data_IF_874029400571
#
_entry.id   IF_874029400571
#
_cell.length_a   1.000
_cell.length_b   1.000
_cell.length_c   1.000
_cell.angle_alpha   90.00
_cell.angle_beta   90.00
_cell.angle_gamma   90.00
#
_symmetry.space_group_name_H-M   'P 1'
#
loop_
_entity.id
_entity.type
_entity.pdbx_description
1 polymer ?
#
# COMPACT_ATOMS: atom_id res chain seq x y z
N UNK A 1 -0.40 -17.07 -15.37
CA UNK A 1 0.00 -16.13 -15.20
C UNK A 1 0.51 -15.69 -16.57
N UNK A 2 -0.13 -13.94 -17.16
CA UNK A 2 0.56 -13.56 -18.20
C UNK A 2 1.84 -12.91 -18.04
N UNK A 3 2.64 -13.68 -18.52
CA UNK A 3 4.38 -13.42 -18.68
C UNK A 3 4.79 -11.65 -18.25
N UNK A 4 3.58 -11.05 -19.49
CA UNK A 4 4.05 -9.34 -19.01
C UNK A 4 3.66 -9.16 -17.24
N UNK A 5 2.35 -10.05 -16.68
CA UNK A 5 2.01 -9.48 -15.47
C UNK A 5 2.79 -9.96 -14.49
N UNK A 6 3.58 -11.23 -14.85
CA UNK A 6 4.62 -11.27 -13.95
C UNK A 6 5.84 -10.90 -13.60
N UNK A 7 6.60 -9.90 -15.21
CA UNK A 7 7.66 -9.46 -15.19
C UNK A 7 6.88 -7.73 -14.16
N UNK A 8 5.61 -7.25 -14.68
CA UNK A 8 5.35 -6.16 -14.22
C UNK A 8 5.45 -6.69 -12.34
N UNK A 9 4.84 -7.10 -11.67
CA UNK A 9 4.79 -7.49 -10.44
C UNK A 9 6.27 -7.91 -9.82
N UNK A 10 7.18 -8.08 -10.35
CA UNK A 10 8.68 -8.37 -10.18
C UNK A 10 9.28 -6.91 -10.18
N UNK A 11 8.95 -5.78 -10.76
CA UNK A 11 9.20 -4.71 -10.58
C UNK A 11 8.45 -3.73 -9.99
N UNK A 12 7.48 -4.03 -9.60
CA UNK A 12 6.67 -3.45 -8.66
C UNK A 12 7.62 -4.10 -7.08
N UNK A 13 7.76 -5.17 -6.70
CA UNK A 13 8.50 -5.73 -5.34
C UNK A 13 9.91 -4.83 -5.49
N UNK A 14 10.63 -5.22 -6.96
CA UNK A 14 11.75 -4.68 -6.74
C UNK A 14 11.55 -2.84 -6.46
N UNK A 15 11.19 -2.14 -6.71
CA UNK A 15 10.79 -1.17 -6.36
C UNK A 15 10.21 -0.73 -4.94
N UNK A 16 9.55 -1.62 -4.09
CA UNK A 16 8.99 -1.45 -3.08
C UNK A 16 10.50 -1.61 -1.76
N UNK A 17 11.38 -2.74 -2.59
CA UNK A 17 12.28 -3.26 -1.87
C UNK A 17 13.30 -1.61 -1.87
N UNK A 18 13.45 -1.03 -2.82
CA UNK A 18 14.72 0.05 -3.16
C UNK A 18 14.20 1.13 -2.12
N UNK A 19 12.33 1.14 -1.82
CA UNK A 19 12.10 3.20 -1.38
C UNK A 19 12.29 2.10 0.09
N UNK A 20 11.68 1.18 0.24
CA UNK A 20 11.62 0.84 1.72
C UNK A 20 13.18 0.43 2.09
N UNK A 21 14.29 0.61 1.27
CA UNK A 21 15.60 0.30 1.66
C UNK A 21 16.32 -1.01 2.33
N UNK A 22 15.33 -1.66 2.11
CA UNK A 22 15.72 -3.26 2.60
C UNK A 22 16.85 -3.44 1.41
N UNK A 23 17.76 -4.58 1.35
CA UNK A 23 18.47 -5.76 0.83
C UNK A 23 17.95 -6.82 0.95
N UNK A 24 18.04 -7.41 -0.59
CA UNK A 24 17.50 -9.02 -0.71
C UNK A 24 17.60 -10.20 0.22
N UNK A 25 18.74 -10.24 0.99
CA UNK A 25 18.70 -10.83 2.49
C UNK A 25 17.91 -10.78 3.33
N UNK A 26 17.57 -9.45 3.65
CA UNK A 26 16.55 -8.88 4.61
C UNK A 26 14.81 -9.34 4.29
N UNK A 27 14.58 -9.29 2.69
CA UNK A 27 13.37 -9.62 2.41
C UNK A 27 13.44 -11.25 2.38
N UNK A 28 14.27 -12.15 1.84
CA UNK A 28 14.42 -13.27 1.57
C UNK A 28 14.31 -13.94 3.05
N UNK A 29 15.14 -13.38 4.04
CA UNK A 29 14.61 -14.08 5.37
C UNK A 29 13.41 -13.72 6.29
N UNK A 30 12.84 -12.48 5.97
CA UNK A 30 11.16 -12.02 6.23
C UNK A 30 10.44 -13.45 5.23
N UNK A 31 10.40 -13.78 3.98
CA UNK A 31 9.64 -14.23 3.72
C UNK A 31 9.88 -15.60 3.74
N UNK A 32 11.27 -16.28 4.45
CA UNK A 32 11.87 -17.45 4.96
C UNK A 32 11.99 -18.33 3.48
N UNK A 33 12.03 -17.62 2.59
CA UNK A 33 13.25 -18.07 1.21
C UNK A 33 14.52 -18.18 1.50
N UNK A 34 15.04 -18.75 0.71
CA UNK A 34 16.52 -18.43 -0.08
C UNK A 34 16.43 -16.77 -0.56
N UNK A 35 18.09 -16.08 -0.28
CA UNK A 35 18.30 -14.99 -0.97
C UNK A 35 18.01 -15.35 -2.48
N UNK A 36 18.53 -15.71 -2.79
CA UNK A 36 18.80 -16.71 -4.63
C UNK A 36 17.08 -16.59 -5.49
N UNK A 37 16.37 -17.84 -4.54
CA UNK A 37 14.83 -17.73 -4.72
C UNK A 37 14.25 -16.33 -5.04
N UNK A 38 14.13 -15.40 -3.87
CA UNK A 38 13.84 -14.01 -3.83
C UNK A 38 14.56 -13.03 -4.99
N UNK A 39 16.22 -13.03 -5.35
CA UNK A 39 16.09 -12.84 -6.06
C UNK A 39 15.70 -13.02 -7.87
N UNK A 40 15.57 -14.39 -7.97
CA UNK A 40 14.49 -14.56 -9.36
C UNK A 40 13.24 -14.61 -9.18
N UNK A 41 12.49 -14.51 -7.84
CA UNK A 41 11.38 -13.51 -8.38
C UNK A 41 11.63 -11.85 -8.62
N UNK A 42 12.45 -11.43 -7.91
CA UNK A 42 12.52 -10.10 -8.06
C UNK A 42 12.94 -9.61 -9.89
N UNK A 43 13.88 -10.30 -10.41
CA UNK A 43 14.46 -10.56 -11.35
C UNK A 43 13.20 -10.80 -12.42
N UNK A 44 12.10 -11.73 -12.01
CA UNK A 44 10.74 -11.77 -12.95
C UNK A 44 11.20 -13.21 -13.60
N UNK A 45 12.47 -13.96 -12.77
CA UNK A 45 12.88 -15.72 -13.45
C UNK A 45 11.79 -16.70 -12.81
N UNK A 46 11.23 -16.27 -11.99
CA UNK A 46 10.62 -17.23 -11.33
C UNK A 46 9.32 -16.44 -10.70
N UNK A 47 8.04 -17.52 -11.03
CA UNK A 47 6.65 -16.61 -11.09
C UNK A 47 6.29 -16.76 -9.09
N UNK A 48 6.31 -15.83 -8.74
CA UNK A 48 6.01 -15.67 -7.22
C UNK A 48 4.52 -16.66 -6.49
N UNK A 49 4.66 -17.05 -5.74
CA UNK A 49 3.70 -17.61 -5.08
C UNK A 49 2.80 -16.69 -4.54
N UNK A 50 1.23 -16.95 -4.14
CA UNK A 50 0.43 -15.87 -3.67
C UNK A 50 0.87 -16.14 -2.15
N UNK A 51 1.46 -17.01 -1.43
CA UNK A 51 1.77 -16.87 -0.31
C UNK A 51 2.86 -16.11 -0.09
N UNK A 52 3.42 -15.96 -0.69
CA UNK A 52 5.07 -14.97 -1.01
C UNK A 52 4.28 -13.47 -0.98
N UNK A 53 3.22 -13.37 -1.94
CA UNK A 53 2.70 -12.23 -2.63
C UNK A 53 2.10 -11.21 -1.27
N UNK A 54 1.36 -12.37 -0.34
CA UNK A 54 0.88 -11.89 0.70
C UNK A 54 1.75 -11.36 1.74
N UNK A 55 3.12 -12.51 2.14
CA UNK A 55 3.81 -11.92 3.26
C UNK A 55 4.48 -10.46 2.49
N UNK A 56 4.55 -10.91 1.71
CA UNK A 56 5.62 -8.94 1.04
C UNK A 56 4.16 -8.02 0.54
N UNK A 57 3.01 -8.40 1.20
CA UNK A 57 2.07 -7.14 1.08
C UNK A 57 2.08 -6.74 2.79
N UNK A 58 2.36 -7.72 3.89
CA UNK A 58 2.56 -7.44 5.22
C UNK A 58 3.67 -6.72 5.28
N UNK A 59 4.86 -7.37 4.75
CA UNK A 59 6.45 -6.29 5.06
C UNK A 59 6.28 -5.08 4.61
N UNK A 60 5.36 -4.89 3.62
CA UNK A 60 5.24 -3.71 2.76
C UNK A 60 4.21 -2.87 3.41
N UNK A 61 3.44 -2.99 4.21
CA UNK A 61 1.89 -2.54 4.48
C UNK A 61 0.78 -2.24 3.29
N UNK A 62 0.96 -3.12 2.42
CA UNK A 62 0.36 -2.54 1.08
C UNK A 62 -1.00 -3.60 1.23
N UNK A 63 -1.78 -3.33 0.24
CA UNK A 63 -3.05 -4.21 0.25
C UNK A 63 -2.40 -5.18 -0.90
N UNK A 64 -2.45 -6.68 -1.11
CA UNK A 64 -1.94 -7.13 -1.81
C UNK A 64 -2.02 -7.02 -3.61
N UNK A 65 -3.39 -6.51 -3.56
CA UNK A 65 -4.03 -5.53 -5.12
C UNK A 65 -3.14 -4.30 -5.55
N UNK A 66 -2.23 -4.27 -4.30
CA UNK A 66 -1.21 -3.07 -5.05
C UNK A 66 -0.36 -3.85 -5.49
N UNK A 67 0.19 -4.67 -5.26
CA UNK A 67 1.22 -5.56 -5.89
C UNK A 67 1.03 -5.94 -7.20
N UNK A 68 -0.07 -6.02 -7.78
CA UNK A 68 -0.62 -6.91 -8.56
C UNK A 68 -0.84 -5.46 -9.85
N UNK A 69 -0.80 -4.64 -9.46
CA UNK A 69 -1.75 -3.64 -10.09
C UNK A 69 -0.37 -3.60 -11.50
N UNK A 70 -1.07 -3.57 -12.80
CA UNK A 70 -0.14 -3.51 -13.98
C UNK A 70 0.17 -2.16 -14.07
N UNK A 71 -0.43 -1.07 -14.12
CA UNK A 71 -0.03 0.33 -14.38
C UNK A 71 1.18 0.37 -13.30
N UNK A 72 1.83 1.35 -14.16
CA UNK A 72 3.30 1.64 -13.62
C UNK A 72 2.87 3.02 -12.58
N UNK A 73 1.88 3.73 -13.24
CA UNK A 73 1.48 5.42 -12.63
C UNK A 73 1.00 5.08 -11.48
N UNK A 74 -0.52 4.10 -11.71
CA UNK A 74 -1.40 4.04 -10.95
C UNK A 74 -1.05 3.00 -9.68
N UNK A 75 0.32 1.82 -9.70
CA UNK A 75 1.12 1.44 -8.83
C UNK A 75 1.66 2.32 -7.99
N UNK A 76 2.70 3.08 -8.44
CA UNK A 76 3.51 4.65 -7.82
C UNK A 76 2.33 5.49 -6.68
N UNK A 77 1.40 5.76 -7.48
CA UNK A 77 0.37 6.68 -6.77
C UNK A 77 -0.18 5.79 -5.72
N UNK A 78 -0.97 4.51 -6.04
CA UNK A 78 -1.28 3.82 -4.60
C UNK A 78 0.07 3.75 -3.48
N UNK A 79 1.24 3.26 -3.93
CA UNK A 79 2.23 3.03 -2.93
C UNK A 79 2.09 4.82 -2.43
N UNK A 80 2.42 5.72 -2.58
CA UNK A 80 2.56 7.02 -2.33
C UNK A 80 1.48 7.40 -1.22
N UNK A 81 0.40 6.96 -1.57
CA UNK A 81 -1.00 7.37 -0.83
C UNK A 81 -0.72 6.58 0.42
N UNK A 82 -0.89 5.01 0.86
CA UNK A 82 -0.54 4.65 1.57
C UNK A 82 0.05 4.93 2.33
N UNK A 83 1.59 5.34 1.98
CA UNK A 83 3.29 5.88 2.82
C UNK A 83 2.97 6.97 3.51
N UNK A 84 2.37 8.14 2.88
CA UNK A 84 1.91 9.18 3.38
C UNK A 84 0.46 8.91 4.34
N UNK A 85 -0.57 8.16 4.44
CA UNK A 85 -1.55 7.76 4.94
C UNK A 85 -0.93 7.87 6.32
N UNK A 86 -0.34 6.86 6.87
CA UNK A 86 -0.11 6.23 8.19
C UNK A 86 -0.64 5.17 8.22
N UNK A 87 -0.64 4.38 9.86
CA UNK A 87 -1.42 3.81 10.35
C UNK A 87 -2.49 3.87 10.48
N UNK A 88 -2.59 5.16 10.81
CA UNK A 88 -4.05 5.38 11.01
C UNK A 88 -5.12 5.71 9.64
N UNK A 89 -4.30 5.67 8.90
CA UNK A 89 -5.54 5.92 7.12
C UNK A 89 -5.64 4.34 6.51
N UNK A 90 -4.78 3.91 7.00
CA UNK A 90 -4.73 2.29 6.67
C UNK A 90 -6.04 1.49 7.78
N UNK A 91 -6.18 2.13 9.14
CA UNK A 91 -7.25 1.53 9.65
C UNK A 91 -8.01 2.24 9.14
N UNK A 92 -8.37 3.67 8.74
CA UNK A 92 -9.41 4.38 7.57
C UNK A 92 -9.96 3.81 6.98
N UNK A 93 -9.07 2.85 6.51
CA UNK A 93 -9.61 2.87 4.82
C UNK A 93 -9.82 1.25 4.95
N UNK A 94 -9.03 0.09 5.59
CA UNK A 94 -10.08 -0.51 6.16
C UNK A 94 -11.78 -0.86 6.57
N UNK A 95 -11.78 0.22 7.57
CA UNK A 95 -13.11 0.59 8.15
C UNK A 95 -14.56 1.05 7.33
N UNK A 96 -13.56 1.77 6.51
CA UNK A 96 -14.51 2.33 5.04
C UNK A 96 -15.11 1.63 4.15
N UNK A 97 -14.25 0.35 3.83
CA UNK A 97 -14.20 -0.93 3.11
C UNK A 97 -15.19 -1.36 3.36
N UNK A 98 -15.18 -2.03 5.10
CA UNK A 98 -16.17 -2.48 5.50
C UNK A 98 -17.74 -1.97 6.05
N UNK A 99 -18.10 -0.85 5.90
CA UNK A 99 -18.69 -0.37 5.95
C UNK A 99 -20.19 -0.58 4.82
N UNK A 100 -21.68 -0.28 4.98
CA UNK A 100 -22.32 0.02 4.11
C UNK A 100 -22.23 0.85 3.54
N UNK A 101 -22.66 1.36 1.89
CA UNK A 101 -22.73 2.13 1.43
C UNK A 101 -23.20 3.84 2.08
N UNK A 102 -24.20 3.53 2.39
CA UNK A 102 -25.05 4.62 3.56
C UNK A 102 -23.98 4.53 4.13
N UNK A 103 -23.32 4.28 5.15
CA UNK A 103 -22.30 4.54 6.56
C UNK A 103 -20.60 5.27 6.09
N UNK A 104 -20.74 4.85 4.72
CA UNK A 104 -19.64 5.58 4.23
C UNK A 104 -20.30 6.59 4.01
N UNK A 105 -21.05 6.86 3.08
CA UNK A 105 -21.90 8.50 3.45
C UNK A 105 -21.21 9.33 4.38
N UNK A 106 -22.08 8.57 5.58
CA UNK A 106 -21.99 9.22 6.78
C UNK A 106 -20.43 9.26 7.91
N UNK A 107 -19.64 8.86 7.25
CA UNK A 107 -18.51 8.90 7.69
C UNK A 107 -17.47 9.74 6.86
N UNK A 108 -18.33 10.03 5.65
CA UNK A 108 -17.49 11.39 4.68
C UNK A 108 -17.92 12.38 5.19
N UNK A 109 -19.35 12.56 4.92
CA UNK A 109 -19.70 14.07 6.16
C UNK A 109 -19.41 14.24 7.83
N UNK A 110 -19.14 13.52 8.29
CA UNK A 110 -18.16 13.55 9.21
C UNK A 110 -17.14 14.13 8.99
N UNK A 111 -16.32 13.61 8.42
CA UNK A 111 -15.03 14.18 8.55
C UNK A 111 -15.40 15.65 7.57
N UNK A 112 -15.93 15.78 6.63
CA UNK A 112 -16.65 16.83 6.27
C UNK A 112 -16.69 17.98 7.25
N UNK A 113 -17.52 17.84 8.35
CA UNK A 113 -18.13 18.51 9.21
C UNK A 113 -16.89 18.97 10.40
N UNK A 114 -16.00 17.84 10.76
CA UNK A 114 -14.82 17.78 11.51
C UNK A 114 -13.74 19.37 10.73
N UNK A 115 -13.91 19.39 9.21
CA UNK A 115 -12.96 20.33 8.52
C UNK A 115 -13.21 21.61 8.73
N UNK A 116 -14.79 22.01 9.05
CA UNK A 116 -15.33 23.16 9.20
C UNK A 116 -15.24 23.62 9.98
N UNK A 117 -15.56 22.88 11.24
CA UNK A 117 -15.19 23.07 13.09
C UNK A 117 -13.45 23.43 12.89
N UNK A 118 -12.57 22.71 12.14
CA UNK A 118 -11.26 23.30 12.58
C UNK A 118 -10.80 24.65 11.72
N UNK A 119 -11.32 25.41 11.08
CA UNK A 119 -11.46 26.66 9.94
C UNK A 119 -12.41 27.49 10.91
N UNK A 120 -13.27 27.09 11.74
CA UNK A 120 -14.20 28.22 12.54
C UNK A 120 -13.10 28.57 13.72
N UNK A 121 -12.57 27.35 14.40
CA UNK A 121 -12.00 27.90 15.05
C UNK A 121 -10.67 28.26 15.12
N UNK A 122 -9.81 28.29 13.94
CA UNK A 122 -9.01 29.01 13.27
C UNK A 122 -8.98 30.50 13.20
N UNK A 123 -10.61 30.29 12.77
CA UNK A 123 -11.28 32.58 12.60
C UNK A 123 -11.38 32.88 13.53
N UNK A 124 -11.42 32.17 14.53
CA UNK A 124 -11.82 32.82 16.06
C UNK A 124 -10.43 33.08 16.98
N UNK A 125 -9.38 32.19 16.79
CA UNK A 125 -8.16 32.59 16.96
C UNK A 125 -7.22 34.15 15.92
N UNK A 126 -8.00 33.84 14.96
CA UNK A 126 -7.53 35.29 14.44
C UNK A 126 -7.80 36.20 14.71
N UNK A 127 -9.18 36.14 15.18
CA UNK A 127 -9.70 37.57 15.97
C UNK A 127 -9.30 38.00 16.82
N UNK A 128 -8.87 37.09 18.22
CA UNK A 128 -8.30 37.19 19.49
C UNK A 128 -6.98 37.99 19.31
#
# INVERSE_FOLDING_TARGET
>A
MDMKMQERIAENIGYLRKICAYSREEVAKYLHVSRMSYTRCETGQEVISANILVALAELYHLRTSVLLEPDKKEFIKQVTLQRMGGEMMNELTDTFFRLSPFAQGCLLERASMLLSLEREKQEEEKRK
#
